data_IF_167883670112
#
_entry.id   IF_167883670112
#
_cell.length_a   1.000
_cell.length_b   1.000
_cell.length_c   1.000
_cell.angle_alpha   90.00
_cell.angle_beta   90.00
_cell.angle_gamma   90.00
#
_symmetry.space_group_name_H-M   'P 1'
#
loop_
_entity.id
_entity.type
_entity.pdbx_description
1 polymer ?
#
# COMPACT_ATOMS: atom_id res chain seq x y z
N UNK A 1 14.37 3.41 6.10
CA UNK A 1 14.10 3.75 7.02
C UNK A 1 12.67 4.54 7.30
N UNK A 2 12.19 4.27 8.43
CA UNK A 2 10.76 5.35 8.79
C UNK A 2 10.78 6.19 9.62
N UNK A 3 10.04 7.46 9.05
CA UNK A 3 10.52 8.66 9.55
C UNK A 3 9.44 8.53 10.47
N UNK A 4 8.00 7.78 10.70
CA UNK A 4 7.30 7.62 12.11
C UNK A 4 7.64 8.02 13.59
N UNK A 5 9.25 6.99 13.66
CA UNK A 5 9.76 6.95 14.72
C UNK A 5 10.71 7.84 14.78
N UNK A 6 10.95 8.86 14.50
CA UNK A 6 11.50 9.75 14.71
C UNK A 6 11.50 10.92 16.03
N UNK A 7 10.02 11.55 15.49
CA UNK A 7 9.50 12.31 17.07
C UNK A 7 9.19 11.32 18.31
N UNK A 8 9.14 10.04 18.57
CA UNK A 8 8.66 9.66 20.05
C UNK A 8 10.48 9.14 20.41
N UNK A 9 11.07 8.68 18.94
CA UNK A 9 12.52 8.61 19.43
C UNK A 9 13.46 10.01 20.06
N UNK A 10 13.24 11.19 19.09
CA UNK A 10 13.44 12.67 20.14
C UNK A 10 12.84 12.80 21.18
N UNK A 11 11.81 12.25 21.90
CA UNK A 11 11.43 12.50 23.10
C UNK A 11 11.83 11.40 24.49
N UNK A 12 11.91 10.08 23.66
CA UNK A 12 12.59 9.10 24.81
C UNK A 12 14.27 10.11 24.78
N UNK A 13 14.91 10.21 23.74
CA UNK A 13 16.38 11.00 24.07
C UNK A 13 16.04 11.93 24.98
N UNK A 14 15.30 12.76 25.27
CA UNK A 14 14.99 14.16 26.03
C UNK A 14 14.80 13.46 27.33
N UNK A 15 14.20 12.86 27.22
CA UNK A 15 13.87 11.90 28.84
C UNK A 15 15.52 11.58 29.35
N UNK A 16 16.24 10.51 28.49
CA UNK A 16 17.41 10.68 28.82
C UNK A 16 18.59 11.98 29.08
N UNK A 17 17.82 12.78 28.77
CA UNK A 17 18.81 13.81 29.40
C UNK A 17 18.22 14.64 30.53
N UNK A 18 17.11 14.53 30.69
CA UNK A 18 16.37 15.26 32.03
C UNK A 18 17.80 14.00 33.33
N UNK A 19 17.27 12.84 33.17
CA UNK A 19 17.98 12.26 34.17
C UNK A 19 19.48 12.65 34.22
N UNK A 20 20.04 13.18 33.35
CA UNK A 20 21.44 13.57 33.69
C UNK A 20 21.52 14.87 34.67
N UNK A 21 20.65 15.45 34.71
CA UNK A 21 20.22 16.96 35.09
C UNK A 21 19.81 16.51 36.99
N UNK A 22 19.41 15.27 37.02
CA UNK A 22 19.00 14.54 38.24
C UNK A 22 20.42 14.68 39.41
N UNK A 23 20.45 15.49 40.61
CA UNK A 23 21.44 14.70 41.64
C UNK A 23 20.96 13.82 42.18
N UNK A 24 20.11 13.15 42.43
CA UNK A 24 19.69 12.07 43.09
C UNK A 24 19.97 10.71 42.56
N UNK A 25 20.87 9.81 41.92
CA UNK A 25 21.10 8.51 41.86
C UNK A 25 20.56 7.31 42.79
N UNK A 26 19.00 6.57 42.20
CA UNK A 26 18.98 5.40 43.39
C UNK A 26 18.85 4.21 42.53
N UNK A 27 18.64 3.37 42.83
CA UNK A 27 18.17 1.72 42.03
C UNK A 27 16.74 2.49 41.47
N UNK A 28 16.05 3.31 41.65
CA UNK A 28 14.68 3.23 41.05
C UNK A 28 15.37 3.98 39.58
N UNK A 29 16.02 5.48 40.36
CA UNK A 29 16.56 5.95 38.98
C UNK A 29 16.98 5.49 37.71
N UNK A 30 18.64 4.55 38.42
CA UNK A 30 18.97 3.70 37.17
C UNK A 30 18.10 2.28 36.75
N UNK A 31 16.53 1.87 37.38
CA UNK A 31 16.00 0.55 36.60
C UNK A 31 15.19 1.86 35.73
N UNK A 32 14.59 3.27 36.09
CA UNK A 32 13.94 3.85 34.95
C UNK A 32 15.06 4.20 33.24
N UNK A 33 16.05 4.56 34.18
CA UNK A 33 17.33 5.25 32.92
C UNK A 33 17.15 3.85 32.06
N UNK A 34 17.35 2.35 32.50
CA UNK A 34 17.17 1.34 31.89
C UNK A 34 16.15 1.10 31.30
N UNK A 35 14.99 1.20 31.49
CA UNK A 35 13.66 0.93 30.92
C UNK A 35 13.39 2.09 29.55
N UNK A 36 14.19 3.02 30.06
CA UNK A 36 14.38 4.63 29.01
C UNK A 36 15.09 4.17 27.64
N UNK A 37 16.32 3.68 27.91
CA UNK A 37 17.55 3.07 27.25
C UNK A 37 17.24 1.74 26.29
N UNK A 38 15.87 0.81 26.66
CA UNK A 38 15.29 -0.46 25.85
C UNK A 38 14.29 0.67 24.92
N UNK A 39 13.67 1.12 25.33
CA UNK A 39 12.78 2.05 24.50
C UNK A 39 13.75 2.60 23.57
N UNK A 40 14.39 3.84 23.59
CA UNK A 40 15.12 4.05 22.89
C UNK A 40 15.89 3.24 21.69
N UNK A 41 16.44 2.06 21.88
CA UNK A 41 16.96 0.94 21.13
C UNK A 41 15.70 0.36 20.03
N UNK A 42 14.68 0.03 21.36
CA UNK A 42 13.32 -0.47 20.21
C UNK A 42 13.09 0.66 18.88
N UNK A 43 13.03 1.47 19.43
CA UNK A 43 12.75 3.15 18.57
C UNK A 43 13.63 3.09 17.20
N UNK A 44 15.00 2.98 17.37
CA UNK A 44 15.65 3.07 16.44
C UNK A 44 15.57 1.85 15.83
N UNK A 45 15.67 0.85 16.17
CA UNK A 45 15.78 -0.57 15.25
C UNK A 45 14.21 -0.97 14.17
N UNK A 46 13.22 -0.06 15.16
CA UNK A 46 12.10 0.03 14.49
C UNK A 46 12.18 1.35 13.25
N UNK A 47 12.58 2.43 13.04
CA UNK A 47 13.70 3.38 12.32
C UNK A 47 14.10 2.87 11.02
N UNK A 48 14.74 1.95 11.95
CA UNK A 48 15.75 0.86 10.95
C UNK A 48 14.67 -0.13 9.82
N UNK A 49 13.43 -0.44 10.26
CA UNK A 49 12.33 -1.44 9.63
C UNK A 49 13.10 -2.99 9.71
N UNK A 50 13.90 -3.01 10.85
CA UNK A 50 13.55 -4.20 11.68
C UNK A 50 13.16 -4.58 12.34
N UNK A 51 12.18 -3.53 12.99
CA UNK A 51 11.09 -4.21 13.03
C UNK A 51 9.61 -4.84 12.42
N UNK A 52 9.52 -5.86 11.93
CA UNK A 52 8.56 -6.34 11.38
C UNK A 52 7.64 -5.69 11.40
N UNK A 53 7.13 -5.12 10.10
CA UNK A 53 5.52 -4.51 9.90
C UNK A 53 4.95 -5.83 9.85
N UNK A 54 4.84 -7.34 9.57
CA UNK A 54 4.15 -7.98 9.42
C UNK A 54 4.84 -9.32 10.17
N UNK A 55 4.20 -10.00 11.05
CA UNK A 55 4.91 -11.30 11.13
C UNK A 55 5.09 -12.32 10.55
N UNK A 56 5.64 -12.38 8.87
CA UNK A 56 5.96 -13.15 7.78
C UNK A 56 7.62 -13.65 8.30
N UNK A 57 7.22 -14.97 8.18
CA UNK A 57 9.21 -15.07 8.34
C UNK A 57 9.59 -15.62 6.76
N UNK A 58 9.01 -15.35 5.32
CA UNK A 58 8.97 -15.46 4.25
C UNK A 58 9.56 -14.07 4.24
N UNK A 59 8.83 -13.04 4.14
CA UNK A 59 8.98 -11.64 4.10
C UNK A 59 9.10 -11.11 4.80
N UNK A 60 10.19 -10.76 5.79
CA UNK A 60 10.67 -9.78 6.76
C UNK A 60 11.07 -8.33 5.93
N UNK A 61 9.64 -7.58 6.70
CA UNK A 61 9.63 -5.72 5.72
C UNK A 61 8.82 -5.91 4.60
N UNK A 62 7.81 -7.17 4.31
CA UNK A 62 6.68 -6.69 3.43
C UNK A 62 5.79 -6.15 3.35
N UNK A 63 4.77 -5.99 2.38
CA UNK A 63 3.82 -4.68 2.71
C UNK A 63 2.75 -5.33 3.60
N UNK A 64 2.35 -4.61 4.21
CA UNK A 64 0.99 -4.67 5.39
C UNK A 64 0.09 -4.98 4.56
N UNK A 65 -0.86 -5.81 5.19
CA UNK A 65 -2.27 -6.56 5.12
C UNK A 65 -2.82 -7.20 6.13
N UNK A 66 -4.12 -6.11 6.81
CA UNK A 66 -4.82 -6.23 8.68
C UNK A 66 -5.75 -7.52 8.01
N UNK A 67 -5.89 -8.00 6.84
CA UNK A 67 -6.62 -9.12 6.39
C UNK A 67 -6.34 -10.44 6.72
N UNK A 68 -4.15 -10.29 5.98
CA UNK A 68 -3.72 -11.54 6.26
C UNK A 68 -3.15 -12.31 7.65
N UNK A 69 -3.62 -13.53 7.88
CA UNK A 69 -3.22 -14.20 8.62
C UNK A 69 -1.92 -13.53 9.72
N UNK A 70 -0.33 -13.45 8.70
CA UNK A 70 0.50 -13.52 9.24
C UNK A 70 0.82 -11.52 9.22
N UNK A 71 -0.27 -10.74 8.71
CA UNK A 71 -0.40 -9.51 8.18
C UNK A 71 0.66 -8.78 7.09
N UNK A 72 1.25 -10.01 6.34
CA UNK A 72 2.13 -9.61 5.02
C UNK A 72 1.22 -9.88 3.79
N UNK A 73 1.06 -8.91 3.20
CA UNK A 73 0.00 -8.72 1.80
C UNK A 73 0.96 -9.79 0.77
N UNK A 74 2.05 -9.83 0.71
CA UNK A 74 2.38 -11.31 -0.42
C UNK A 74 1.76 -12.82 -0.26
N UNK A 75 1.57 -12.89 1.02
CA UNK A 75 1.48 -14.29 1.59
C UNK A 75 -0.47 -14.07 1.85
N UNK A 76 -1.08 -12.96 1.82
CA UNK A 76 -2.30 -12.85 1.97
C UNK A 76 -2.90 -13.23 0.66
N UNK A 77 -2.53 -12.07 -0.75
CA UNK A 77 -2.60 -12.20 -1.75
C UNK A 77 -2.60 -13.78 -2.36
N UNK A 78 -1.54 -14.70 -2.05
CA UNK A 78 -1.09 -16.05 -2.53
C UNK A 78 -2.39 -16.88 -2.08
N UNK A 79 -2.53 -17.01 -0.70
CA UNK A 79 -3.82 -17.60 -0.26
C UNK A 79 -5.07 -16.95 -0.67
N UNK A 80 -5.43 -16.12 -1.19
CA UNK A 80 -6.61 -15.22 -1.38
C UNK A 80 -6.80 -16.36 -3.24
N UNK A 81 -8.06 -16.64 -2.96
CA UNK A 81 -7.96 -17.49 -4.54
C UNK A 81 -8.51 -16.85 -5.32
N UNK A 82 -7.75 -16.85 -6.65
CA UNK A 82 -7.76 -16.27 -7.55
C UNK A 82 -9.30 -15.70 -7.75
N UNK A 83 -9.22 -14.62 -8.87
CA UNK A 83 -10.95 -14.40 -8.89
C UNK A 83 -11.14 -15.55 -9.99
N UNK A 84 -12.59 -15.79 -10.45
CA UNK A 84 -13.00 -16.62 -11.42
C UNK A 84 -12.26 -16.89 -12.83
N UNK A 85 -11.46 -18.04 -13.09
CA UNK A 85 -10.75 -17.60 -14.73
C UNK A 85 -11.83 -17.22 -15.41
N UNK A 86 -11.38 -16.12 -16.66
CA UNK A 86 -12.09 -15.71 -17.43
C UNK A 86 -12.44 -16.88 -18.67
N UNK A 87 -13.94 -17.09 -19.12
CA UNK A 87 -14.09 -18.53 -19.68
C UNK A 87 -13.21 -18.26 -21.21
N UNK A 88 -13.38 -19.85 -21.53
CA UNK A 88 -12.04 -20.07 -23.01
C UNK A 88 -13.20 -19.03 -24.16
N UNK A 89 -14.18 -19.12 -24.26
CA UNK A 89 -15.19 -18.40 -25.40
C UNK A 89 -15.39 -17.14 -25.34
N UNK A 90 -14.57 -16.37 -24.50
CA UNK A 90 -14.63 -15.09 -24.02
C UNK A 90 -14.52 -14.14 -25.25
N UNK A 91 -15.45 -13.29 -25.63
CA UNK A 91 -15.87 -12.13 -26.75
C UNK A 91 -15.24 -10.96 -26.34
N UNK A 92 -13.93 -9.91 -26.48
CA UNK A 92 -13.41 -8.97 -25.56
C UNK A 92 -14.92 -7.73 -25.78
N UNK A 93 -15.07 -7.56 -27.47
CA UNK A 93 -16.19 -6.84 -28.02
C UNK A 93 -17.36 -6.76 -27.72
N UNK A 94 -17.84 -7.74 -27.07
CA UNK A 94 -18.91 -7.73 -26.09
C UNK A 94 -19.36 -7.60 -25.16
N UNK A 95 -18.07 -7.69 -24.63
CA UNK A 95 -18.25 -7.46 -23.12
C UNK A 95 -17.70 -6.08 -23.01
N UNK A 96 -16.82 -5.23 -24.23
CA UNK A 96 -16.69 -3.10 -24.82
C UNK A 96 -17.88 -2.57 -24.67
N UNK A 97 -19.29 -3.62 -25.52
CA UNK A 97 -20.58 -3.17 -26.08
C UNK A 97 -21.20 -2.26 -24.60
N UNK A 98 -21.28 -3.61 -23.81
CA UNK A 98 -21.92 -4.32 -23.27
C UNK A 98 -21.41 -2.71 -21.73
N UNK A 99 -20.28 -2.81 -21.85
CA UNK A 99 -19.74 -1.52 -20.95
C UNK A 99 -20.13 0.01 -21.51
N UNK A 100 -19.81 -0.12 -22.90
CA UNK A 100 -20.16 1.39 -23.06
C UNK A 100 -21.86 1.59 -22.73
N UNK A 101 -23.06 0.85 -23.17
CA UNK A 101 -24.01 1.01 -23.44
C UNK A 101 -24.80 1.06 -22.12
N UNK A 102 -24.09 0.05 -21.31
CA UNK A 102 -24.95 -0.37 -19.60
C UNK A 102 -23.84 0.07 -18.53
N UNK A 103 -23.09 0.41 -18.49
CA UNK A 103 -22.05 0.94 -18.23
C UNK A 103 -21.34 -0.16 -16.79
N UNK A 104 -20.50 0.25 -16.24
CA UNK A 104 -19.12 -0.97 -15.20
C UNK A 104 -19.94 -2.06 -14.87
N UNK A 105 -21.12 -1.45 -13.69
CA UNK A 105 -21.75 -2.31 -13.04
C UNK A 105 -22.56 -3.66 -13.81
N UNK A 106 -23.30 -2.86 -14.66
CA UNK A 106 -24.14 -3.90 -15.38
C UNK A 106 -23.03 -5.03 -16.06
N UNK A 107 -22.06 -4.30 -16.68
CA UNK A 107 -20.97 -5.25 -17.54
C UNK A 107 -20.25 -6.40 -16.73
N UNK A 108 -20.07 -5.71 -15.36
CA UNK A 108 -19.53 -6.75 -14.05
C UNK A 108 -20.60 -7.84 -13.48
N UNK A 109 -21.59 -7.73 -13.65
CA UNK A 109 -22.75 -8.50 -13.10
C UNK A 109 -22.51 -9.63 -14.47
N UNK A 110 -22.86 -9.05 -15.57
CA UNK A 110 -23.32 -10.05 -16.44
C UNK A 110 -21.76 -11.13 -17.25
N UNK A 111 -20.43 -10.51 -17.00
CA UNK A 111 -19.32 -11.74 -17.59
C UNK A 111 -18.54 -11.37 -16.05
N UNK A 112 -18.41 -10.96 -15.25
CA UNK A 112 -17.65 -11.00 -14.42
C UNK A 112 -16.85 -9.40 -14.61
N UNK A 113 -15.90 -9.56 -13.18
CA UNK A 113 -15.31 -8.49 -13.52
C UNK A 113 -13.38 -8.51 -14.20
N UNK A 114 -13.13 -9.78 -14.10
CA UNK A 114 -11.99 -10.29 -14.52
C UNK A 114 -12.24 -10.30 -15.76
N UNK A 115 -13.52 -10.43 -16.72
CA UNK A 115 -13.77 -10.54 -18.00
C UNK A 115 -13.79 -8.81 -18.95
N UNK A 116 -14.21 -8.09 -18.01
CA UNK A 116 -14.52 -6.63 -17.98
C UNK A 116 -13.03 -6.28 -18.47
N UNK A 117 -12.28 -6.22 -16.96
CA UNK A 117 -11.14 -5.99 -16.90
C UNK A 117 -10.33 -6.32 -18.06
N UNK A 118 -10.06 -7.39 -18.80
CA UNK A 118 -9.61 -7.88 -19.54
C UNK A 118 -10.07 -7.26 -21.07
N UNK A 119 -11.26 -7.19 -21.01
CA UNK A 119 -11.93 -6.65 -22.25
C UNK A 119 -11.10 -5.05 -22.66
N UNK A 120 -11.11 -4.23 -21.48
CA UNK A 120 -10.77 -3.31 -21.24
C UNK A 120 -8.80 -3.11 -21.46
N UNK A 121 -8.66 -4.00 -21.11
CA UNK A 121 -6.90 -3.90 -20.84
C UNK A 121 -6.93 -4.59 -22.56
N UNK A 122 -7.57 -5.28 -23.17
CA UNK A 122 -7.38 -5.26 -25.06
C UNK A 122 -7.92 -4.52 -26.04
N UNK A 123 -9.14 -4.00 -25.31
CA UNK A 123 -9.53 -2.43 -26.38
C UNK A 123 -8.56 -1.46 -26.51
N UNK A 124 -8.05 -0.92 -25.12
CA UNK A 124 -7.21 -0.19 -25.13
C UNK A 124 -5.63 -0.01 -25.87
N UNK A 125 -5.45 -1.41 -26.38
CA UNK A 125 -4.44 -1.92 -27.46
C UNK A 125 -4.24 -1.58 -28.53
N UNK A 126 -5.39 -1.73 -29.05
CA UNK A 126 -5.98 -1.64 -30.79
C UNK A 126 -5.84 -0.32 -30.97
N UNK A 127 -4.75 -0.60 -32.29
CA UNK A 127 -4.57 0.93 -32.80
C UNK A 127 -5.59 1.83 -33.37
N UNK A 128 -6.84 0.87 -33.72
CA UNK A 128 -8.24 1.81 -34.21
C UNK A 128 -8.79 2.63 -33.19
N UNK A 129 -8.17 2.59 -31.85
CA UNK A 129 -9.59 2.84 -30.94
C UNK A 129 -8.38 4.60 -30.10
N UNK A 130 -7.19 4.51 -30.61
CA UNK A 130 -6.17 5.06 -30.18
C UNK A 130 -6.76 6.57 -31.17
N UNK A 131 -7.25 6.87 -32.12
CA UNK A 131 -7.58 7.73 -32.88
C UNK A 131 -8.84 8.40 -32.90
N UNK A 132 -9.65 8.23 -31.54
CA UNK A 132 -11.02 8.41 -31.54
C UNK A 132 -10.83 9.12 -29.97
N UNK A 133 -9.61 9.80 -29.92
CA UNK A 133 -9.58 10.25 -28.41
C UNK A 133 -8.73 11.92 -28.97
N UNK A 134 -8.57 12.48 -29.79
CA UNK A 134 -7.82 13.46 -30.78
C UNK A 134 -9.34 14.21 -30.65
N UNK A 135 -9.46 15.58 -29.98
CA UNK A 135 -9.99 16.42 -30.11
C UNK A 135 -8.62 17.62 -30.45
N UNK A 136 -8.84 17.89 -31.27
CA UNK A 136 -7.74 19.35 -31.70
C UNK A 136 -7.69 20.35 -30.57
N UNK A 137 -6.85 20.41 -29.90
CA UNK A 137 -6.73 21.68 -28.90
C UNK A 137 -6.72 22.94 -29.89
N UNK A 138 -7.71 24.05 -29.57
CA UNK A 138 -8.21 24.84 -30.08
C UNK A 138 -7.07 25.91 -30.07
N UNK A 139 -6.14 26.93 -30.87
CA UNK A 139 -5.19 27.46 -30.45
C UNK A 139 -5.86 29.00 -28.97
N UNK A 140 -5.36 28.83 -28.17
CA UNK A 140 -5.73 29.95 -27.34
C UNK A 140 -5.19 31.49 -28.23
N UNK A 141 -5.92 32.15 -28.52
CA UNK A 141 -5.96 33.81 -28.63
C UNK A 141 -4.94 34.31 -28.09
N UNK A 142 -3.84 35.26 -27.46
CA UNK A 142 -3.12 35.56 -27.08
C UNK A 142 -3.13 36.85 -27.06
N UNK A 143 -4.64 37.75 -26.72
CA UNK A 143 -4.60 38.90 -26.96
C UNK A 143 -5.53 39.82 -25.72
N UNK A 144 -5.04 40.12 -24.62
CA UNK A 144 -4.93 41.35 -23.55
C UNK A 144 -4.26 41.60 -22.74
#
# INVERSE_FOLDING_TARGET
MNPDYLPPLGASLRALGDFAARHEVNDDTLAAIAAELDTARSLVRSAQGEVRANRCARHPGGPVDPTARNGCLLCGTQQRRPARPVPDDFVPGEVLRVLQEHGQDAATEMFGPQAVTRAVALGGRHPSTQQQRGIPAVPHDESE
#
